data_IF_919675528369
#
_entry.id   IF_919675528369
#
_cell.length_a   1.000
_cell.length_b   1.000
_cell.length_c   1.000
_cell.angle_alpha   90.00
_cell.angle_beta   90.00
_cell.angle_gamma   90.00
#
_symmetry.space_group_name_H-M   'P 1'
#
loop_
_entity.id
_entity.type
_entity.pdbx_description
1 polymer ?
#
# COMPACT_ATOMS: atom_id res chain seq x y z
N UNK A 1 25.51 -0.21 -17.67
CA UNK A 1 24.34 -0.99 -16.35
C UNK A 1 23.53 0.35 -16.30
N UNK A 2 22.48 1.07 -16.53
CA UNK A 2 21.69 1.71 -15.36
C UNK A 2 21.59 1.83 -14.04
N UNK A 3 21.91 2.87 -13.75
CA UNK A 3 22.45 2.98 -12.25
C UNK A 3 20.96 2.77 -11.47
N UNK A 4 19.91 2.39 -12.00
CA UNK A 4 18.03 2.43 -11.44
C UNK A 4 17.87 1.08 -10.93
N UNK A 5 18.82 0.42 -9.67
CA UNK A 5 18.48 -0.93 -8.98
C UNK A 5 16.92 -0.39 -8.24
N UNK A 6 16.57 -1.91 -7.92
CA UNK A 6 14.89 -1.83 -7.87
C UNK A 6 14.25 -0.16 -6.90
N UNK A 7 13.97 0.56 -7.77
CA UNK A 7 13.09 2.11 -7.31
C UNK A 7 12.34 1.64 -5.86
N UNK A 8 11.36 0.66 -5.74
CA UNK A 8 10.94 0.23 -4.53
C UNK A 8 10.56 -1.01 -5.17
N UNK A 9 9.75 -2.44 -3.96
CA UNK A 9 9.40 -3.47 -4.02
C UNK A 9 7.99 -2.90 -3.30
N UNK A 10 7.01 -3.32 -3.63
CA UNK A 10 5.63 -3.19 -3.12
C UNK A 10 4.91 -4.97 -2.94
N UNK A 11 5.28 -4.73 -1.39
CA UNK A 11 4.38 -6.29 -0.87
C UNK A 11 3.49 -5.66 -0.68
N UNK A 12 2.29 -5.96 -1.00
CA UNK A 12 0.76 -5.52 -0.76
C UNK A 12 -0.31 -6.78 -0.28
N UNK A 13 -0.66 -6.97 0.88
CA UNK A 13 -1.93 -7.83 1.11
C UNK A 13 -2.86 -6.92 1.50
N UNK A 14 -4.18 -7.41 0.52
CA UNK A 14 -4.83 -6.46 0.75
C UNK A 14 -6.02 -7.00 2.00
N UNK A 15 -6.03 -8.04 2.35
CA UNK A 15 -6.80 -8.74 3.12
C UNK A 15 -6.11 -9.25 4.28
N UNK A 16 -6.35 -9.86 4.99
CA UNK A 16 -5.89 -10.52 6.36
C UNK A 16 -5.89 -11.86 5.30
N UNK A 17 -5.06 -12.64 6.13
CA UNK A 17 -4.64 -13.90 5.92
C UNK A 17 -4.90 -14.55 7.21
N UNK A 18 -5.13 -16.34 7.32
CA UNK A 18 -4.95 -16.94 8.25
C UNK A 18 -3.67 -16.75 9.50
N UNK A 19 -4.50 -15.92 10.68
CA UNK A 19 -3.10 -16.08 11.95
C UNK A 19 -2.56 -14.44 11.50
N UNK A 20 -2.84 -13.90 10.30
CA UNK A 20 -2.58 -12.54 9.98
C UNK A 20 -3.15 -11.37 9.75
N UNK A 21 -2.69 -10.45 10.52
CA UNK A 21 -3.98 -9.13 11.03
C UNK A 21 -3.15 -7.65 10.39
N UNK A 22 -2.16 -7.93 9.41
CA UNK A 22 -1.10 -6.75 8.32
C UNK A 22 -2.30 -6.65 6.93
N UNK A 23 -3.49 -7.27 7.02
CA UNK A 23 -4.55 -6.79 5.74
C UNK A 23 -4.86 -5.47 5.75
N UNK A 24 -4.85 -4.88 5.08
CA UNK A 24 -5.70 -3.36 4.71
C UNK A 24 -7.12 -3.35 4.74
N UNK A 25 -7.67 -5.13 4.88
CA UNK A 25 -8.91 -4.96 4.80
C UNK A 25 -9.14 -6.35 5.94
N UNK A 26 -10.69 -6.60 6.68
CA UNK A 26 -10.21 -7.53 7.16
C UNK A 26 -10.29 -9.58 5.98
N UNK A 27 -10.18 -10.72 6.70
CA UNK A 27 -10.20 -11.54 5.71
C UNK A 27 -11.28 -12.14 5.05
N UNK A 28 -12.56 -11.76 5.64
CA UNK A 28 -13.86 -11.54 4.72
C UNK A 28 -14.21 -10.43 4.14
N UNK A 29 -13.39 -9.18 4.05
CA UNK A 29 -13.68 -8.31 2.98
C UNK A 29 -14.61 -7.38 3.54
N UNK A 30 -15.64 -7.47 4.84
CA UNK A 30 -16.37 -6.90 5.35
C UNK A 30 -15.70 -5.35 5.73
N UNK A 31 -14.84 -5.02 6.43
CA UNK A 31 -14.20 -4.05 6.95
C UNK A 31 -12.95 -3.17 6.82
N UNK A 32 -12.81 -2.23 6.17
CA UNK A 32 -11.31 -1.60 5.79
C UNK A 32 -10.50 -0.68 7.03
N UNK A 33 -9.54 -1.07 7.23
CA UNK A 33 -8.86 -1.37 8.54
C UNK A 33 -7.97 0.32 8.33
N UNK A 34 -7.73 0.75 7.53
CA UNK A 34 -7.62 2.30 7.14
C UNK A 34 -7.96 3.24 6.90
N UNK A 35 -7.71 4.33 6.92
CA UNK A 35 -8.43 5.71 6.54
C UNK A 35 -7.99 5.55 5.11
N UNK A 36 -9.60 4.91 4.35
CA UNK A 36 -8.65 5.43 2.62
C UNK A 36 -8.90 6.91 2.27
N UNK A 37 -8.95 7.62 2.43
CA UNK A 37 -8.60 8.99 1.73
C UNK A 37 -7.44 9.56 2.27
N UNK A 38 -6.95 9.27 3.43
CA UNK A 38 -5.92 10.03 4.08
C UNK A 38 -4.76 9.27 3.27
N UNK A 39 -5.01 7.98 3.45
CA UNK A 39 -3.96 6.74 2.13
C UNK A 39 -3.67 7.20 1.05
N UNK A 40 -5.26 7.47 0.26
CA UNK A 40 -5.20 8.04 -1.14
C UNK A 40 -4.24 9.16 -1.17
N UNK A 41 -4.23 10.35 -0.42
CA UNK A 41 -4.01 11.38 -0.40
C UNK A 41 -2.29 11.55 -0.18
N UNK A 42 -1.60 10.43 0.66
CA UNK A 42 -0.45 10.84 0.75
C UNK A 42 0.66 9.92 -0.36
N UNK A 43 -0.47 8.79 -0.72
CA UNK A 43 0.04 8.07 -1.96
C UNK A 43 -0.06 9.00 -3.69
N UNK A 44 -0.77 10.05 -3.16
CA UNK A 44 -0.95 10.76 -4.50
C UNK A 44 0.59 12.01 -4.17
N UNK A 45 0.72 12.28 -3.11
CA UNK A 45 1.60 13.31 -2.39
C UNK A 45 2.75 12.55 -2.87
N UNK A 46 3.29 11.50 -2.44
CA UNK A 46 4.65 10.65 -2.94
C UNK A 46 4.79 10.45 -4.23
N UNK A 47 3.73 10.15 -5.22
CA UNK A 47 3.82 9.97 -6.51
C UNK A 47 4.17 10.80 -7.22
N UNK A 48 3.40 12.41 -7.40
CA UNK A 48 3.80 13.97 -7.46
C UNK A 48 5.62 14.25 -7.06
N UNK A 49 6.10 13.84 -6.07
CA UNK A 49 7.29 13.54 -5.53
C UNK A 49 8.18 13.40 -6.10
N UNK A 50 7.88 12.56 -6.91
CA UNK A 50 8.77 11.54 -7.77
C UNK A 50 8.69 11.60 -9.19
N UNK A 51 8.15 12.23 -9.54
CA UNK A 51 7.55 12.72 -11.04
C UNK A 51 8.23 14.07 -11.33
N UNK A 52 8.66 14.97 -10.89
CA UNK A 52 9.54 16.11 -10.97
C UNK A 52 10.63 15.78 -11.65
#
# INVERSE_FOLDING_TARGET
MSQRGFSAAVYTQTTDVEGEVNGLITYDRKEIKIEEERVRKVNQEVRNSIIK
#
